data_IF_983043786947
#
_entry.id   IF_983043786947
#
_cell.length_a   1.000
_cell.length_b   1.000
_cell.length_c   1.000
_cell.angle_alpha   90.00
_cell.angle_beta   90.00
_cell.angle_gamma   90.00
#
_symmetry.space_group_name_H-M   'P 1'
#
loop_
_entity.id
_entity.type
_entity.pdbx_description
1 polymer ?
#
# COMPACT_ATOMS: atom_id res chain seq x y z
N UNK A 1 -34.40 23.64 38.11
CA UNK A 1 -35.25 22.88 37.84
C UNK A 1 -34.45 22.18 36.35
N UNK A 2 -34.63 20.79 35.62
CA UNK A 2 -35.13 19.79 35.87
C UNK A 2 -34.25 18.60 35.53
N UNK A 3 -34.55 17.76 36.10
CA UNK A 3 -33.91 16.27 35.95
C UNK A 3 -34.40 15.32 34.70
N UNK A 4 -33.73 14.94 33.85
CA UNK A 4 -34.28 13.77 32.78
C UNK A 4 -33.79 13.18 32.69
N UNK A 5 -33.72 11.30 32.91
CA UNK A 5 -33.11 10.64 32.95
C UNK A 5 -33.81 9.77 32.20
N UNK A 6 -33.09 8.25 31.34
CA UNK A 6 -33.61 6.80 31.14
C UNK A 6 -33.91 7.21 29.39
N UNK A 7 -32.72 6.04 29.47
CA UNK A 7 -33.77 5.31 27.94
C UNK A 7 -32.09 3.68 27.74
N UNK A 8 -32.77 3.64 28.24
CA UNK A 8 -32.28 1.90 28.23
C UNK A 8 -32.97 0.94 26.81
N UNK A 9 -32.65 0.73 26.10
CA UNK A 9 -33.29 -0.60 25.46
C UNK A 9 -32.77 -0.55 23.87
N UNK A 10 -32.52 -2.01 23.40
CA UNK A 10 -32.56 -2.09 22.38
C UNK A 10 -31.30 -2.33 21.28
N UNK A 11 -31.05 -3.92 21.53
CA UNK A 11 -30.29 -4.89 20.79
C UNK A 11 -30.82 -5.59 19.91
N UNK A 12 -30.36 -5.24 18.32
CA UNK A 12 -30.83 -5.67 17.11
C UNK A 12 -30.21 -6.81 17.32
N UNK A 13 -31.02 -7.65 17.02
CA UNK A 13 -30.81 -9.20 16.97
C UNK A 13 -30.03 -9.41 15.46
N UNK A 14 -28.80 -10.02 15.94
CA UNK A 14 -28.22 -11.12 14.80
C UNK A 14 -28.68 -11.80 13.63
N UNK A 15 -29.53 -11.29 12.69
CA UNK A 15 -29.49 -12.26 11.40
C UNK A 15 -28.82 -11.26 9.95
N UNK A 16 -27.78 -12.17 10.08
CA UNK A 16 -26.67 -12.39 8.62
C UNK A 16 -26.91 -13.62 8.02
N UNK A 17 -28.20 -13.84 7.72
CA UNK A 17 -28.41 -14.84 6.60
C UNK A 17 -27.19 -14.85 5.56
N UNK A 18 -25.84 -16.25 5.69
CA UNK A 18 -25.39 -16.60 4.49
C UNK A 18 -25.65 -16.36 3.01
N UNK A 19 -25.00 -14.79 2.86
CA UNK A 19 -25.50 -15.41 1.13
C UNK A 19 -23.60 -15.55 0.63
N UNK A 20 -23.37 -16.94 0.31
CA UNK A 20 -22.48 -17.34 0.03
C UNK A 20 -22.24 -16.54 -1.15
N UNK A 21 -21.32 -15.82 -1.43
CA UNK A 21 -21.09 -15.28 -3.03
C UNK A 21 -20.00 -16.19 -3.72
N UNK A 22 -20.77 -16.93 -4.65
CA UNK A 22 -19.66 -18.29 -5.61
C UNK A 22 -19.19 -17.49 -6.30
N UNK A 23 -17.85 -16.27 -6.16
CA UNK A 23 -16.75 -15.49 -7.31
C UNK A 23 -15.81 -15.67 -6.50
N UNK A 24 -15.35 -16.95 -5.37
CA UNK A 24 -14.21 -16.80 -5.25
C UNK A 24 -12.98 -18.12 -5.72
N UNK A 25 -13.65 -18.39 -7.52
CA UNK A 25 -13.22 -19.43 -8.02
C UNK A 25 -12.93 -18.72 -9.62
N UNK A 26 -12.32 -17.89 -9.73
CA UNK A 26 -11.59 -17.54 -11.71
C UNK A 26 -10.46 -17.30 -11.37
N UNK A 27 -9.55 -18.61 -11.31
CA UNK A 27 -8.15 -18.86 -11.96
C UNK A 27 -7.23 -18.03 -12.65
N UNK A 28 -6.14 -17.26 -12.58
CA UNK A 28 -5.20 -17.23 -12.77
C UNK A 28 -3.90 -17.57 -11.72
N UNK A 29 -3.51 -18.28 -12.53
CA UNK A 29 -2.31 -18.90 -11.80
C UNK A 29 -0.83 -18.00 -12.37
N UNK A 30 -0.66 -16.68 -11.78
CA UNK A 30 0.20 -15.38 -12.08
C UNK A 30 1.08 -16.31 -11.81
N UNK A 31 2.39 -16.64 -12.57
CA UNK A 31 3.79 -17.11 -12.12
C UNK A 31 4.39 -16.20 -11.14
N UNK A 32 5.14 -16.75 -9.71
CA UNK A 32 5.30 -16.19 -8.72
C UNK A 32 6.46 -15.39 -8.97
N UNK A 33 5.99 -14.07 -9.59
CA UNK A 33 7.65 -13.14 -10.10
C UNK A 33 8.18 -13.28 -8.96
N UNK A 34 9.45 -13.68 -8.55
CA UNK A 34 10.49 -13.53 -7.34
C UNK A 34 11.19 -12.49 -7.66
N UNK A 35 10.74 -11.41 -6.63
CA UNK A 35 10.57 -9.78 -6.42
C UNK A 35 11.77 -9.88 -6.66
N UNK A 36 12.51 -9.35 -7.46
CA UNK A 36 14.26 -8.98 -7.93
C UNK A 36 14.35 -8.02 -6.83
N UNK A 37 14.91 -8.44 -5.35
CA UNK A 37 15.30 -7.23 -4.93
C UNK A 37 16.18 -6.19 -5.30
N UNK A 38 16.36 -5.66 -6.06
CA UNK A 38 17.72 -4.93 -6.42
C UNK A 38 18.47 -4.46 -5.67
N UNK A 39 19.88 -5.32 -5.58
CA UNK A 39 20.60 -5.05 -5.22
C UNK A 39 21.91 -4.01 -4.80
N UNK A 40 21.66 -3.23 -5.95
CA UNK A 40 22.02 -1.84 -6.28
C UNK A 40 21.93 -0.68 -5.27
N UNK A 41 22.83 -0.44 -4.39
CA UNK A 41 22.32 1.34 -3.97
C UNK A 41 21.81 2.15 -4.93
N UNK A 42 20.61 2.26 -4.36
CA UNK A 42 19.83 3.97 -4.97
C UNK A 42 20.47 4.88 -4.71
N UNK A 43 21.27 5.24 -5.45
CA UNK A 43 21.91 6.36 -5.85
C UNK A 43 21.07 7.82 -5.76
N UNK A 44 21.17 8.26 -4.39
CA UNK A 44 20.42 9.91 -4.26
C UNK A 44 20.64 10.61 -5.31
N UNK A 45 19.16 11.48 -5.54
CA UNK A 45 19.42 12.88 -6.54
C UNK A 45 20.54 13.52 -5.87
N UNK A 46 21.04 13.81 -4.38
CA UNK A 46 22.36 14.66 -4.26
C UNK A 46 23.66 13.99 -4.39
N UNK A 47 23.77 12.66 -4.65
CA UNK A 47 24.65 11.70 -4.34
C UNK A 47 25.73 12.27 -5.30
N UNK A 48 26.94 12.50 -5.34
CA UNK A 48 28.05 12.30 -6.52
C UNK A 48 27.55 11.50 -7.16
N UNK A 49 27.58 11.90 -8.67
CA UNK A 49 27.59 11.27 -9.91
C UNK A 49 28.41 10.26 -10.06
N UNK A 50 28.18 8.51 -10.20
CA UNK A 50 28.99 7.45 -10.21
C UNK A 50 29.91 6.92 -11.71
N UNK A 51 29.39 8.17 -12.49
CA UNK A 51 30.58 8.34 -13.72
C UNK A 51 31.01 9.60 -13.46
N UNK A 52 31.95 9.48 -12.25
CA UNK A 52 33.62 10.56 -12.13
C UNK A 52 32.85 11.94 -12.65
N UNK A 53 32.04 12.45 -12.92
CA UNK A 53 32.10 13.96 -12.88
C UNK A 53 32.43 15.09 -11.75
N UNK A 54 32.27 14.62 -10.78
CA UNK A 54 32.16 15.33 -9.61
C UNK A 54 30.82 16.24 -9.46
N UNK A 55 30.00 16.09 -10.57
CA UNK A 55 28.61 16.89 -10.56
C UNK A 55 27.56 15.96 -9.38
N UNK A 56 26.46 16.30 -8.73
CA UNK A 56 25.51 15.75 -8.09
C UNK A 56 24.74 14.79 -9.18
N UNK A 57 24.41 13.80 -9.23
CA UNK A 57 23.54 13.11 -9.79
C UNK A 57 22.22 13.45 -10.36
N UNK A 58 21.45 14.30 -9.63
CA UNK A 58 20.12 15.43 -10.08
C UNK A 58 20.38 16.22 -11.18
N UNK A 59 22.04 16.64 -11.60
CA UNK A 59 22.47 17.68 -12.34
C UNK A 59 23.26 16.89 -13.43
N UNK A 60 23.02 15.52 -13.59
CA UNK A 60 24.14 15.10 -14.44
C UNK A 60 23.32 13.20 -14.82
N UNK A 61 23.24 12.25 -14.64
CA UNK A 61 22.45 11.51 -15.19
C UNK A 61 21.04 11.14 -14.49
N UNK A 62 20.57 11.72 -13.41
CA UNK A 62 19.41 11.77 -12.72
C UNK A 62 18.91 13.13 -13.22
N UNK A 63 19.01 14.18 -14.23
CA UNK A 63 18.67 15.43 -14.69
C UNK A 63 17.12 15.58 -15.08
N UNK A 64 16.46 14.01 -15.50
CA UNK A 64 15.66 14.01 -16.27
C UNK A 64 14.46 12.82 -15.53
N UNK A 65 14.86 12.43 -14.19
CA UNK A 65 14.25 11.74 -13.57
C UNK A 65 13.92 12.29 -12.33
#
# INVERSE_FOLDING_TARGET
GYAAGAAQGGEPALVGAGESNPMAEASQAGTRARTVKRNQPKVGRNDPCPCGSGKKYKKCHGAGL
#
